data_IF_234615763898
#
_entry.id   IF_234615763898
#
_cell.length_a   1.000
_cell.length_b   1.000
_cell.length_c   1.000
_cell.angle_alpha   90.00
_cell.angle_beta   90.00
_cell.angle_gamma   90.00
#
_symmetry.space_group_name_H-M   'P 1'
#
loop_
_entity.id
_entity.type
_entity.pdbx_description
1 polymer ?
#
# COMPACT_ATOMS: atom_id res chain seq x y z
N UNK A 1 2.83 6.98 -16.88
CA UNK A 1 3.96 7.11 -15.74
C UNK A 1 2.85 6.01 -14.56
N UNK A 2 3.34 4.73 -14.38
CA UNK A 2 1.94 4.27 -13.66
C UNK A 2 2.40 4.68 -12.30
N UNK A 3 1.16 4.83 -11.60
CA UNK A 3 1.16 5.50 -10.24
C UNK A 3 1.46 4.56 -9.33
N UNK A 4 2.73 3.98 -8.22
CA UNK A 4 2.10 2.63 -7.46
C UNK A 4 0.88 2.80 -6.54
N UNK A 5 -0.02 1.74 -7.28
CA UNK A 5 -1.30 1.82 -6.43
C UNK A 5 -0.75 1.40 -4.99
N UNK A 6 -1.75 2.55 -4.16
CA UNK A 6 -1.51 1.91 -2.99
C UNK A 6 -2.89 1.17 -2.62
N UNK A 7 -2.88 -0.31 -2.76
CA UNK A 7 -4.37 -0.74 -2.41
C UNK A 7 -5.18 -0.53 -1.44
N UNK A 8 -6.32 -0.01 -1.72
CA UNK A 8 -7.52 0.46 -0.27
C UNK A 8 -7.83 -1.26 -0.13
N UNK A 9 -7.60 -0.98 1.11
CA UNK A 9 -8.04 -2.30 2.42
C UNK A 9 -9.19 -2.36 2.70
N UNK A 10 -10.13 -1.61 2.74
CA UNK A 10 -11.36 -1.29 3.40
C UNK A 10 -11.27 -0.58 4.98
N UNK A 11 -9.92 0.29 4.96
CA UNK A 11 -9.64 0.56 6.48
C UNK A 11 -9.66 2.12 6.36
N UNK A 12 -10.28 3.14 7.22
CA UNK A 12 -10.36 4.59 6.96
C UNK A 12 -8.63 4.98 8.04
N UNK A 13 -7.97 4.45 7.33
CA UNK A 13 -6.55 5.13 7.66
C UNK A 13 -5.94 5.67 6.70
N UNK A 14 -4.74 6.88 6.84
CA UNK A 14 -4.27 7.47 6.44
C UNK A 14 -3.12 6.76 5.35
N UNK A 15 -3.04 6.93 4.39
CA UNK A 15 -2.60 5.97 2.91
C UNK A 15 -0.65 6.33 4.02
N UNK A 16 0.13 5.29 3.88
CA UNK A 16 1.42 5.52 4.34
C UNK A 16 2.10 6.37 3.16
N UNK A 17 2.96 7.59 4.11
CA UNK A 17 3.79 8.12 3.08
C UNK A 17 5.11 8.00 2.29
N UNK A 18 5.38 6.75 2.71
CA UNK A 18 6.54 6.27 2.52
C UNK A 18 5.75 4.27 2.03
N UNK A 19 6.81 3.91 0.50
CA UNK A 19 6.84 3.09 0.15
C UNK A 19 7.34 1.85 0.73
N UNK A 20 7.20 1.16 1.13
CA UNK A 20 7.39 0.03 1.79
C UNK A 20 7.46 -1.54 0.57
N UNK A 21 9.02 -2.39 0.62
CA UNK A 21 9.48 -3.45 0.03
C UNK A 21 8.72 -5.02 0.42
N UNK A 22 8.02 -4.43 1.63
CA UNK A 22 7.39 -5.96 2.27
C UNK A 22 6.33 -6.82 1.81
N UNK A 23 6.41 -8.04 1.76
CA UNK A 23 5.73 -8.97 0.43
C UNK A 23 4.24 -8.59 1.47
N UNK A 24 4.54 -8.83 2.86
CA UNK A 24 3.21 -8.79 3.66
C UNK A 24 2.53 -7.42 4.13
N UNK A 25 2.88 -6.48 3.33
CA UNK A 25 2.22 -4.81 4.08
C UNK A 25 1.21 -5.31 3.20
N UNK A 26 -0.11 -4.78 3.88
CA UNK A 26 -1.85 -4.86 3.63
C UNK A 26 -1.77 -3.58 2.55
N UNK A 27 -0.78 -2.58 2.21
CA UNK A 27 -0.64 -1.49 1.36
C UNK A 27 0.17 -2.14 0.34
N UNK A 28 1.61 -2.31 0.72
CA UNK A 28 2.35 -2.18 -0.43
C UNK A 28 2.29 -3.62 -1.13
N UNK A 29 2.40 -4.16 -0.28
CA UNK A 29 2.67 -5.91 -0.21
C UNK A 29 1.57 -6.74 -1.64
N UNK A 30 2.37 -7.64 -1.46
CA UNK A 30 0.97 -8.72 -2.41
C UNK A 30 0.40 -9.88 -1.99
N UNK A 31 0.29 -9.49 -1.03
CA UNK A 31 -0.35 -10.74 -0.12
C UNK A 31 -1.58 -10.85 -1.10
#
# INVERSE_FOLDING_TARGET
MAKKDVRDIGLDVPTPKETCTDQNCPFHGTL
#
